data_IF_114389276320
#
_entry.id   IF_114389276320
#
_cell.length_a   1.000
_cell.length_b   1.000
_cell.length_c   1.000
_cell.angle_alpha   90.00
_cell.angle_beta   90.00
_cell.angle_gamma   90.00
#
_symmetry.space_group_name_H-M   'P 1'
#
loop_
_entity.id
_entity.type
_entity.pdbx_description
1 polymer ?
#
# COMPACT_ATOMS: atom_id res chain seq x y z
N UNK A 1 -21.77 41.40 17.44
CA UNK A 1 -20.80 39.76 17.53
C UNK A 1 -20.97 39.94 16.08
N UNK A 2 -19.71 40.03 15.33
CA UNK A 2 -19.00 40.42 14.25
C UNK A 2 -18.50 39.25 13.56
N UNK A 3 -19.39 38.22 13.14
CA UNK A 3 -18.83 36.75 12.54
C UNK A 3 -18.17 36.93 11.36
N UNK A 4 -16.80 37.36 11.70
CA UNK A 4 -15.51 36.72 10.58
C UNK A 4 -16.38 35.51 9.90
N UNK A 5 -16.32 35.92 8.64
CA UNK A 5 -16.37 34.94 7.71
C UNK A 5 -15.22 34.19 7.35
N UNK A 6 -14.50 33.52 7.66
CA UNK A 6 -12.84 33.37 7.00
C UNK A 6 -12.92 32.74 5.61
N UNK A 7 -12.49 33.85 4.83
CA UNK A 7 -12.67 33.27 3.08
C UNK A 7 -12.28 31.97 2.82
N UNK A 8 -12.88 30.86 3.08
CA UNK A 8 -12.08 29.57 2.56
C UNK A 8 -11.55 29.66 1.18
N UNK A 9 -11.72 30.78 0.21
CA UNK A 9 -11.20 30.51 -0.92
C UNK A 9 -9.83 31.26 -0.91
N UNK A 10 -9.21 32.19 0.44
CA UNK A 10 -7.73 32.79 0.44
C UNK A 10 -7.40 31.35 1.44
N UNK A 11 -7.64 30.46 1.83
CA UNK A 11 -7.10 29.44 2.43
C UNK A 11 -6.70 28.10 1.81
N UNK A 12 -7.48 27.94 1.08
CA UNK A 12 -7.52 26.88 0.03
C UNK A 12 -6.35 27.60 -0.68
N UNK A 13 -6.00 28.95 -1.75
CA UNK A 13 -4.87 29.21 -2.10
C UNK A 13 -3.67 29.50 -1.21
N UNK A 14 -3.31 29.47 0.10
CA UNK A 14 -2.49 29.51 1.11
C UNK A 14 -2.13 28.15 0.95
N UNK A 15 -3.08 27.01 1.17
CA UNK A 15 -2.38 26.03 1.51
C UNK A 15 -2.18 24.74 -0.01
N UNK A 16 -2.20 25.42 -1.06
CA UNK A 16 -1.88 25.17 -2.48
C UNK A 16 -3.50 23.76 -2.00
N UNK A 17 -4.44 24.13 -1.90
CA UNK A 17 -5.41 22.92 -2.02
C UNK A 17 -5.16 21.87 -1.41
N UNK A 18 -4.77 21.39 -0.50
CA UNK A 18 -3.96 19.60 -0.03
C UNK A 18 -4.61 20.10 1.39
N UNK A 19 -4.87 21.16 2.34
CA UNK A 19 -5.71 21.23 3.45
C UNK A 19 -4.79 20.04 4.90
N UNK A 20 -3.60 20.57 4.38
CA UNK A 20 -2.81 19.28 5.86
C UNK A 20 -3.13 19.37 6.81
N UNK A 21 -3.55 20.58 7.38
CA UNK A 21 -3.24 20.83 8.66
C UNK A 21 -5.14 21.09 9.26
N UNK A 22 -5.68 21.23 8.24
CA UNK A 22 -7.47 21.78 8.53
C UNK A 22 -8.41 20.85 7.83
N UNK A 23 -9.50 20.89 8.22
CA UNK A 23 -10.86 20.00 7.79
C UNK A 23 -10.94 20.29 6.39
N UNK A 24 -10.92 19.77 5.39
CA UNK A 24 -11.19 19.81 4.00
C UNK A 24 -12.56 20.54 3.94
N UNK A 25 -12.89 22.02 3.42
CA UNK A 25 -14.11 22.38 3.26
C UNK A 25 -15.04 21.43 2.17
N UNK A 26 -16.55 21.71 2.70
CA UNK A 26 -17.26 20.92 1.94
C UNK A 26 -17.57 21.20 0.13
N UNK A 27 -17.11 22.52 0.00
CA UNK A 27 -16.97 23.02 -1.74
C UNK A 27 -15.84 22.11 -2.17
N UNK A 28 -14.94 21.15 -1.61
CA UNK A 28 -14.12 20.89 -2.19
C UNK A 28 -13.68 19.21 -1.46
N UNK A 29 -15.16 18.95 -1.68
CA UNK A 29 -15.44 17.46 -1.29
C UNK A 29 -15.87 16.82 -2.76
N UNK A 30 -15.29 15.71 -2.80
CA UNK A 30 -15.67 14.76 -3.91
C UNK A 30 -16.63 13.61 -3.93
N UNK A 31 -17.12 13.15 -5.38
CA UNK A 31 -18.06 12.34 -5.36
C UNK A 31 -17.25 10.88 -5.56
N UNK A 32 -17.34 9.85 -5.56
CA UNK A 32 -17.46 7.88 -5.81
C UNK A 32 -16.32 8.18 -6.69
N UNK A 33 -16.79 8.88 -7.61
CA UNK A 33 -16.05 8.65 -9.58
C UNK A 33 -14.90 9.20 -9.25
N UNK A 34 -14.38 9.78 -8.41
CA UNK A 34 -12.94 10.53 -8.10
C UNK A 34 -11.83 9.91 -7.76
N UNK A 35 -12.09 8.50 -6.77
CA UNK A 35 -11.85 7.33 -6.22
C UNK A 35 -11.41 6.32 -6.95
N UNK A 36 -12.58 5.77 -7.62
CA UNK A 36 -12.60 4.39 -8.16
C UNK A 36 -11.68 4.55 -9.23
N UNK A 37 -11.15 5.18 -9.55
CA UNK A 37 -10.13 4.72 -11.21
C UNK A 37 -8.51 4.70 -10.42
N UNK A 38 -8.03 5.46 -9.09
CA UNK A 38 -6.99 5.29 -8.60
C UNK A 38 -6.89 4.47 -7.34
N UNK A 39 -8.13 3.77 -6.72
CA UNK A 39 -7.91 2.14 -6.23
C UNK A 39 -7.81 1.15 -7.01
N UNK A 40 -8.66 1.31 -8.36
CA UNK A 40 -8.35 0.43 -9.06
C UNK A 40 -7.35 0.35 -10.36
N UNK A 41 -6.25 1.48 -10.15
CA UNK A 41 -5.25 1.43 -10.86
C UNK A 41 -4.33 1.33 -9.46
N UNK A 42 -4.16 1.78 -8.40
CA UNK A 42 -3.12 1.16 -7.18
C UNK A 42 -3.37 0.02 -6.90
N UNK A 43 -3.87 -1.42 -6.96
CA UNK A 43 -4.20 -2.45 -6.88
C UNK A 43 -4.06 -2.83 -8.19
N UNK A 44 -4.12 -2.33 -9.52
CA UNK A 44 -3.77 -3.43 -10.26
C UNK A 44 -2.34 -2.92 -11.02
N UNK A 45 -1.47 -3.14 -9.87
CA UNK A 45 0.29 -1.96 -9.75
C UNK A 45 1.40 -3.36 -10.16
N UNK A 46 2.50 -2.53 -10.59
CA UNK A 46 3.70 -3.33 -10.84
C UNK A 46 3.75 -4.53 -10.03
N UNK A 47 3.52 -4.32 -8.35
CA UNK A 47 3.53 -4.99 -7.05
C UNK A 47 2.72 -6.21 -7.56
N UNK A 48 1.89 -6.53 -8.15
CA UNK A 48 0.59 -7.75 -8.53
C UNK A 48 1.60 -8.56 -8.90
N UNK A 49 2.13 -8.42 -10.54
CA UNK A 49 3.41 -9.28 -10.97
C UNK A 49 4.33 -10.40 -10.10
N UNK A 50 4.68 -9.02 -8.83
CA UNK A 50 5.65 -9.98 -7.67
C UNK A 50 4.72 -10.89 -7.14
N UNK A 51 3.94 -10.48 -6.35
CA UNK A 51 2.58 -10.95 -5.38
C UNK A 51 2.10 -11.93 -5.75
N UNK A 52 1.65 -12.30 -7.21
CA UNK A 52 0.80 -13.26 -7.83
C UNK A 52 1.75 -14.71 -7.86
N UNK A 53 3.09 -14.79 -8.23
CA UNK A 53 4.04 -15.97 -8.29
C UNK A 53 3.75 -16.54 -6.66
N UNK A 54 3.74 -15.49 -5.92
CA UNK A 54 3.68 -15.98 -4.40
C UNK A 54 2.55 -16.92 -3.84
N UNK A 55 1.56 -17.17 -4.51
CA UNK A 55 0.69 -18.21 -4.18
C UNK A 55 1.32 -19.28 -5.01
N UNK A 56 1.54 -19.44 -5.76
CA UNK A 56 2.16 -20.72 -6.74
C UNK A 56 3.30 -20.61 -5.66
N UNK A 57 4.58 -20.59 -5.59
CA UNK A 57 5.76 -20.38 -5.22
C UNK A 57 5.54 -21.31 -3.70
N UNK A 58 4.81 -20.45 -2.38
CA UNK A 58 4.09 -21.32 -1.48
C UNK A 58 3.42 -22.03 -1.22
N UNK A 59 3.04 -22.98 -2.60
CA UNK A 59 2.22 -23.94 -2.74
C UNK A 59 1.09 -24.14 -2.87
N UNK A 60 -0.15 -23.04 -2.69
CA UNK A 60 -1.20 -23.23 -2.15
C UNK A 60 -2.21 -23.71 -3.11
N UNK A 61 -3.56 -24.61 -2.32
CA UNK A 61 -4.45 -24.95 -2.93
C UNK A 61 -4.92 -24.31 -3.91
N UNK A 62 -5.94 -24.90 -4.82
CA UNK A 62 -7.17 -24.18 -5.74
C UNK A 62 -7.77 -23.48 -5.13
N UNK A 63 -8.55 -24.29 -3.72
CA UNK A 63 -9.36 -24.20 -2.66
C UNK A 63 -8.84 -22.64 -2.35
N UNK A 64 -7.84 -22.84 -1.32
CA UNK A 64 -7.33 -21.80 -0.24
C UNK A 64 -7.21 -20.46 -1.32
N UNK A 65 -6.36 -20.54 -2.47
CA UNK A 65 -6.24 -19.75 -3.35
C UNK A 65 -7.48 -18.85 -3.83
N UNK A 66 -8.59 -19.57 -4.02
CA UNK A 66 -9.63 -18.72 -4.92
C UNK A 66 -10.65 -18.17 -4.10
N UNK A 67 -11.13 -18.94 -2.99
CA UNK A 67 -11.76 -18.54 -1.66
C UNK A 67 -11.26 -17.72 -0.51
N UNK A 68 -10.23 -18.12 -0.18
CA UNK A 68 -8.97 -17.12 0.54
C UNK A 68 -8.79 -15.81 0.17
N UNK A 69 -8.52 -15.58 -0.88
CA UNK A 69 -8.80 -14.70 -1.42
C UNK A 69 -9.84 -13.57 -1.69
N UNK A 70 -11.27 -14.29 -2.13
CA UNK A 70 -12.23 -13.59 -2.12
C UNK A 70 -12.48 -13.24 -0.56
N UNK A 71 -12.21 -13.99 0.96
CA UNK A 71 -12.24 -13.60 1.86
C UNK A 71 -11.67 -12.21 2.50
N UNK A 72 -10.31 -12.66 1.79
CA UNK A 72 -9.19 -11.43 2.24
C UNK A 72 -9.27 -9.97 2.48
N UNK A 73 -9.69 -10.23 0.69
CA UNK A 73 -10.09 -8.70 -0.11
C UNK A 73 -11.54 -8.30 0.67
N UNK A 74 -12.54 -8.79 0.92
CA UNK A 74 -13.66 -8.64 1.24
C UNK A 74 -13.47 -7.76 2.55
N UNK A 75 -12.60 -8.54 3.76
CA UNK A 75 -12.52 -7.70 4.62
C UNK A 75 -11.48 -6.92 4.94
N UNK A 76 -11.17 -6.63 3.62
CA UNK A 76 -10.29 -5.38 3.63
C UNK A 76 -10.90 -4.27 3.14
N UNK A 77 -11.98 -4.33 1.94
CA UNK A 77 -13.16 -3.61 1.60
C UNK A 77 -13.41 -3.51 2.70
N UNK A 78 -14.47 -4.22 3.87
CA UNK A 78 -15.03 -3.90 4.70
C UNK A 78 -14.21 -2.83 6.10
N UNK A 79 -13.34 -2.91 6.30
CA UNK A 79 -12.03 -2.27 6.63
C UNK A 79 -11.82 -1.29 6.59
N UNK A 80 -11.73 -0.73 4.87
CA UNK A 80 -11.96 0.83 4.75
C UNK A 80 -13.08 1.69 4.67
N UNK A 81 -14.52 0.54 4.48
CA UNK A 81 -16.06 1.22 4.70
C UNK A 81 -16.35 1.49 5.79
N UNK A 82 -15.77 0.49 6.63
CA UNK A 82 -16.52 0.90 8.53
C UNK A 82 -15.71 1.17 9.32
N UNK A 83 -13.97 1.32 8.46
CA UNK A 83 -13.33 2.39 9.97
C UNK A 83 -12.91 3.54 9.17
N UNK A 84 -11.88 3.44 7.98
CA UNK A 84 -11.57 4.30 7.45
C UNK A 84 -11.97 5.36 6.79
N UNK A 85 -13.10 4.87 5.79
CA UNK A 85 -13.88 6.29 5.36
C UNK A 85 -15.18 6.39 6.12
N UNK A 86 -15.19 6.24 7.06
CA UNK A 86 -15.86 6.32 8.67
C UNK A 86 -15.48 7.80 9.24
N UNK A 87 -14.30 7.57 9.63
CA UNK A 87 -13.47 8.29 10.57
C UNK A 87 -12.94 9.47 9.42
N UNK A 88 -12.40 9.13 8.12
CA UNK A 88 -12.14 10.61 7.37
C UNK A 88 -13.22 11.17 7.43
N UNK A 89 -13.87 10.69 6.72
CA UNK A 89 -15.68 11.75 6.00
C UNK A 89 -16.02 12.64 7.64
N UNK A 90 -15.91 12.27 8.78
CA UNK A 90 -16.14 12.61 9.93
C UNK A 90 -15.34 13.86 10.20
N UNK A 91 -13.89 13.53 10.25
CA UNK A 91 -12.60 14.19 10.91
C UNK A 91 -12.47 15.34 9.68
N UNK A 92 -12.23 15.27 8.19
CA UNK A 92 -11.93 15.24 7.27
C UNK A 92 -10.54 15.81 7.21
N UNK A 93 -9.35 15.46 7.99
CA UNK A 93 -8.18 15.29 8.27
C UNK A 93 -7.28 14.78 7.98
N UNK A 94 -5.67 14.92 7.34
CA UNK A 94 -5.00 13.62 6.98
C UNK A 94 -4.68 12.80 8.10
N UNK A 95 -4.43 12.05 7.92
CA UNK A 95 -3.77 10.33 9.18
C UNK A 95 -2.82 11.07 10.09
N UNK A 96 -1.59 12.11 9.60
CA UNK A 96 -1.18 12.90 10.55
C UNK A 96 -1.09 13.90 10.94
N UNK A 97 -2.34 14.56 10.69
CA UNK A 97 -2.83 15.33 11.92
C UNK A 97 -3.91 15.30 12.60
N UNK A 98 -4.12 14.49 12.60
CA UNK A 98 -5.38 13.28 13.01
C UNK A 98 -4.58 12.66 14.21
N UNK A 99 -3.39 12.11 13.67
CA UNK A 99 -2.35 11.40 15.13
C UNK A 99 -1.95 12.73 15.73
N UNK A 100 -1.35 13.45 15.56
CA UNK A 100 -0.81 15.35 16.30
C UNK A 100 -1.45 14.83 17.33
N UNK A 101 -2.94 15.08 17.20
CA UNK A 101 -4.19 15.42 18.12
C UNK A 101 -3.99 14.63 18.94
N UNK A 102 -4.06 13.42 18.70
CA UNK A 102 -3.93 12.56 19.80
C UNK A 102 -2.61 12.00 20.40
N UNK A 103 -1.63 11.73 19.73
CA UNK A 103 -0.28 11.34 20.73
C UNK A 103 0.56 12.50 20.64
N UNK A 104 0.16 13.96 20.18
CA UNK A 104 1.35 14.58 19.98
C UNK A 104 2.68 15.17 19.23
N UNK A 105 2.82 15.91 19.03
CA UNK A 105 3.99 16.48 17.56
C UNK A 105 5.08 15.22 18.19
N UNK A 106 5.92 15.03 19.58
CA UNK A 106 6.91 14.44 19.29
C UNK A 106 6.94 12.79 19.03
N UNK A 107 5.55 12.58 19.34
CA UNK A 107 5.74 10.89 19.23
C UNK A 107 5.21 10.87 17.57
N UNK A 108 4.25 11.75 17.06
CA UNK A 108 3.92 12.07 15.13
C UNK A 108 5.16 12.28 14.56
N UNK A 109 6.19 13.03 15.14
CA UNK A 109 7.68 13.32 14.42
C UNK A 109 8.71 12.15 14.13
N UNK A 110 8.15 10.83 15.12
CA UNK A 110 9.21 9.75 14.90
C UNK A 110 8.05 8.76 13.83
N UNK A 111 6.80 8.59 13.82
CA UNK A 111 5.56 7.89 13.15
C UNK A 111 5.70 8.50 12.19
N UNK A 112 6.14 10.10 11.62
CA UNK A 112 6.21 10.43 10.08
C UNK A 112 7.27 10.17 9.60
N UNK A 113 8.43 10.33 10.34
CA UNK A 113 9.80 9.71 9.70
C UNK A 113 9.57 8.54 9.17
N UNK A 114 9.19 7.63 9.80
CA UNK A 114 9.43 6.12 9.98
C UNK A 114 8.43 6.08 8.39
N UNK A 115 7.13 6.31 8.39
CA UNK A 115 5.89 6.35 7.65
C UNK A 115 6.59 6.55 5.93
N UNK A 116 7.11 8.00 5.58
CA UNK A 116 7.38 8.75 4.99
C UNK A 116 8.84 8.07 4.26
N UNK A 117 10.09 7.30 4.89
CA UNK A 117 11.02 6.52 4.64
C UNK A 117 10.39 5.14 4.17
N UNK A 118 9.33 4.39 4.68
CA UNK A 118 8.91 3.31 4.01
C UNK A 118 8.29 3.54 2.97
N UNK A 119 7.19 4.36 2.59
CA UNK A 119 6.79 5.03 1.70
C UNK A 119 8.01 5.47 0.24
N UNK A 120 9.00 6.45 0.62
CA UNK A 120 10.09 6.13 -0.51
C UNK A 120 10.46 4.55 -1.00
N UNK A 121 10.32 3.86 -0.03
CA UNK A 121 11.25 2.53 -0.61
C UNK A 121 9.96 1.52 -1.23
N UNK A 122 8.85 1.53 -1.06
CA UNK A 122 7.64 1.31 -1.88
C UNK A 122 7.55 1.55 -3.11
N UNK A 123 7.63 3.11 -3.57
CA UNK A 123 7.81 4.05 -4.38
C UNK A 123 8.89 3.62 -5.28
N UNK A 124 10.10 3.43 -4.90
CA UNK A 124 11.41 3.13 -5.56
C UNK A 124 11.52 2.27 -6.36
N UNK A 125 10.41 0.72 -5.20
CA UNK A 125 10.59 -0.49 -5.91
C UNK A 125 9.51 -0.94 -6.77
N UNK A 126 8.40 0.58 -6.99
CA UNK A 126 7.64 0.39 -8.04
C UNK A 126 8.10 1.12 -9.33
N UNK A 127 9.19 2.22 -9.21
CA UNK A 127 10.03 2.76 -9.69
C UNK A 127 11.00 1.79 -10.65
N UNK A 128 11.30 0.69 -10.16
CA UNK A 128 12.37 -0.03 -10.61
C UNK A 128 11.63 -0.77 -11.30
N UNK A 129 10.41 -1.61 -10.57
CA UNK A 129 9.48 -2.64 -11.98
C UNK A 129 9.29 -1.90 -12.95
N UNK A 130 8.78 -0.48 -13.49
CA UNK A 130 8.77 0.42 -14.11
C UNK A 130 10.11 0.08 -14.98
N UNK A 131 11.13 0.73 -14.88
CA UNK A 131 12.49 0.73 -15.33
C UNK A 131 12.84 -0.85 -16.19
N UNK A 132 12.74 -1.68 -15.39
CA UNK A 132 13.43 -2.80 -16.15
C UNK A 132 12.46 -3.44 -17.12
N UNK A 133 10.90 -2.97 -17.45
CA UNK A 133 10.36 -2.87 -18.52
C UNK A 133 10.60 -2.28 -19.87
N UNK A 134 11.40 -1.14 -19.82
CA UNK A 134 11.74 0.39 -20.69
C UNK A 134 12.38 -0.62 -21.66
N UNK A 135 13.64 -1.10 -21.01
CA UNK A 135 14.94 -1.57 -22.04
C UNK A 135 14.44 -3.13 -22.68
N UNK A 136 13.45 -3.89 -22.37
CA UNK A 136 13.14 -4.70 -23.21
C UNK A 136 12.91 -4.64 -24.90
N UNK A 137 12.11 -3.45 -25.47
CA UNK A 137 11.74 -2.99 -26.79
C UNK A 137 13.03 -2.41 -27.58
N UNK A 138 14.41 -2.11 -27.04
CA UNK A 138 15.26 -1.59 -27.56
C UNK A 138 16.51 -2.56 -27.37
N UNK A 139 16.22 -3.94 -26.69
CA UNK A 139 17.91 -4.59 -26.55
C UNK A 139 18.53 -4.64 -25.38
N UNK A 140 18.18 -3.47 -24.55
CA UNK A 140 18.71 -2.69 -23.32
C UNK A 140 19.53 -3.96 -22.48
N UNK A 141 20.25 -4.13 -21.72
CA UNK A 141 21.05 -4.92 -20.75
C UNK A 141 20.31 -4.30 -19.59
N UNK A 142 18.88 -4.65 -18.87
CA UNK A 142 18.18 -4.18 -17.80
C UNK A 142 19.18 -4.95 -16.68
N UNK A 143 19.51 -4.22 -15.78
CA UNK A 143 19.24 -5.15 -14.22
C UNK A 143 18.61 -6.37 -13.56
N UNK A 144 18.72 -7.64 -13.02
CA UNK A 144 17.78 -8.36 -12.52
C UNK A 144 16.99 -7.76 -11.12
N UNK A 145 16.20 -8.17 -11.03
CA UNK A 145 15.53 -7.64 -9.94
C UNK A 145 16.45 -8.00 -8.38
N UNK A 146 17.19 -9.40 -8.78
CA UNK A 146 17.76 -9.99 -7.76
C UNK A 146 19.25 -9.02 -7.63
N UNK A 147 19.70 -7.96 -8.84
CA UNK A 147 21.37 -7.62 -8.49
C UNK A 147 21.48 -6.11 -7.51
N UNK A 148 22.11 -6.28 -6.45
CA UNK A 148 22.05 -5.28 -5.92
C UNK A 148 22.40 -4.00 -5.81
N UNK A 149 23.17 -4.06 -7.13
CA UNK A 149 23.43 -2.49 -7.72
C UNK A 149 23.62 -2.48 -9.22
N UNK A 150 23.61 -0.95 -9.86
CA UNK A 150 23.29 -0.70 -10.76
C UNK A 150 23.90 -1.56 -11.74
N UNK A 151 23.78 -1.52 -13.27
CA UNK A 151 24.31 -2.24 -14.26
C UNK A 151 24.82 -1.06 -15.10
N UNK A 152 24.83 0.42 -14.57
CA UNK A 152 25.04 0.58 -15.64
C UNK A 152 24.76 2.01 -16.35
N UNK A 153 25.23 3.31 -17.03
CA UNK A 153 24.18 4.37 -16.65
C UNK A 153 23.13 4.73 -17.38
N UNK A 154 22.61 3.57 -18.13
CA UNK A 154 21.64 3.30 -19.08
C UNK A 154 20.38 3.42 -18.10
N UNK A 155 20.51 2.31 -17.40
CA UNK A 155 19.78 2.02 -16.13
C UNK A 155 19.53 3.75 -15.46
N UNK A 156 20.55 4.39 -14.63
CA UNK A 156 20.55 5.61 -14.08
C UNK A 156 19.86 6.25 -14.52
N UNK A 157 19.60 6.94 -16.24
CA UNK A 157 18.99 7.37 -16.85
C UNK A 157 17.65 6.90 -16.72
N UNK A 158 17.40 5.61 -17.07
CA UNK A 158 15.99 5.28 -17.10
C UNK A 158 15.39 5.23 -15.52
N UNK A 159 16.03 5.30 -14.75
CA UNK A 159 15.17 5.49 -13.36
C UNK A 159 14.97 6.71 -12.76
N UNK A 160 16.09 7.10 -13.44
CA UNK A 160 15.88 9.06 -13.29
C UNK A 160 14.55 9.54 -13.87
N UNK A 161 14.76 9.44 -14.77
CA UNK A 161 13.72 9.92 -16.31
C UNK A 161 12.31 9.70 -15.34
N UNK A 162 11.86 8.36 -15.29
CA UNK A 162 10.50 7.40 -14.72
C UNK A 162 10.12 8.22 -13.04
N UNK A 163 11.44 8.43 -12.46
CA UNK A 163 11.24 8.77 -10.69
C UNK A 163 10.89 10.33 -11.21
N UNK A 164 11.95 10.92 -12.11
CA UNK A 164 11.33 12.70 -11.80
C UNK A 164 9.94 12.96 -12.58
N UNK A 165 9.20 12.43 -13.51
CA UNK A 165 7.92 12.01 -14.13
C UNK A 165 7.00 11.89 -12.95
N UNK A 166 7.01 10.77 -12.16
CA UNK A 166 6.07 10.07 -11.20
C UNK A 166 6.37 11.60 -10.08
N UNK A 167 7.34 11.89 -9.78
CA UNK A 167 7.59 12.77 -8.69
C UNK A 167 6.66 13.68 -8.87
N UNK A 168 6.74 14.45 -10.01
CA UNK A 168 6.57 15.87 -10.67
C UNK A 168 5.05 15.54 -10.67
N UNK A 169 4.11 14.61 -11.21
CA UNK A 169 2.93 14.28 -10.98
C UNK A 169 1.97 14.47 -9.27
N UNK A 170 3.40 13.54 -8.83
CA UNK A 170 2.72 13.24 -7.22
C UNK A 170 2.56 14.66 -6.54
N UNK A 171 3.84 15.40 -6.90
CA UNK A 171 3.94 17.04 -6.35
C UNK A 171 2.97 18.14 -6.83
N UNK A 172 2.08 18.05 -7.53
CA UNK A 172 0.92 18.53 -8.11
C UNK A 172 -0.63 18.42 -7.43
N UNK A 173 -0.14 17.50 -6.05
CA UNK A 173 -0.89 16.85 -5.16
C UNK A 173 -2.51 16.12 -5.44
N UNK A 174 -3.04 15.92 -4.58
CA UNK A 174 -4.43 14.37 -5.21
C UNK A 174 -5.01 14.87 -6.55
N UNK A 175 -5.50 15.15 -6.47
CA UNK A 175 -6.23 16.04 -7.71
C UNK A 175 -5.28 15.61 -9.63
N UNK A 176 -4.37 15.62 -9.53
CA UNK A 176 -3.67 15.29 -10.49
C UNK A 176 -3.09 13.80 -10.60
N UNK A 177 -2.94 13.06 -9.18
CA UNK A 177 -2.75 11.59 -9.02
C UNK A 177 -3.81 10.98 -9.35
N UNK A 178 -4.92 11.67 -8.96
CA UNK A 178 -6.17 10.89 -9.23
C UNK A 178 -6.46 10.61 -10.93
N UNK A 179 -6.62 12.08 -10.87
CA UNK A 179 -6.84 11.86 -12.91
C UNK A 179 -6.19 11.07 -13.76
N UNK A 180 -4.91 11.51 -13.26
CA UNK A 180 -3.60 10.30 -13.71
C UNK A 180 -4.00 9.21 -13.42
N UNK A 181 -4.50 8.31 -12.19
CA UNK A 181 -4.67 6.91 -11.95
C UNK A 181 -6.20 6.57 -12.82
N UNK A 182 -7.07 7.23 -12.96
CA UNK A 182 -8.34 7.64 -13.80
C UNK A 182 -7.75 7.18 -15.63
N UNK A 183 -7.13 8.09 -15.63
CA UNK A 183 -6.64 7.84 -17.23
C UNK A 183 -5.91 6.13 -17.69
N UNK A 184 -4.97 6.06 -16.68
CA UNK A 184 -4.03 4.63 -17.02
C UNK A 184 -4.73 3.57 -16.01
N UNK A 185 -5.88 3.58 -15.12
CA UNK A 185 -6.31 2.28 -14.69
C UNK A 185 -6.79 1.15 -16.01
N UNK A 186 -7.80 2.23 -16.80
CA UNK A 186 -8.69 0.93 -17.90
C UNK A 186 -7.57 0.24 -18.22
N UNK A 187 -6.78 0.91 -18.69
CA UNK A 187 -5.44 0.15 -19.51
C UNK A 187 -4.53 -1.10 -18.95
N UNK A 188 -4.29 -0.75 -17.82
CA UNK A 188 -3.66 -1.42 -16.85
C UNK A 188 -4.54 -2.70 -16.59
N UNK A 189 -6.19 -2.65 -16.04
CA UNK A 189 -6.78 -3.68 -15.66
C UNK A 189 -7.44 -4.35 -16.80
N UNK A 190 -6.99 -4.11 -18.54
CA UNK A 190 -7.62 -4.47 -19.31
C UNK A 190 -6.19 -5.35 -19.49
N UNK A 191 -5.18 -4.76 -19.49
CA UNK A 191 -4.12 -5.30 -19.90
C UNK A 191 -3.47 -6.59 -19.13
N UNK A 192 -3.62 -6.59 -17.77
CA UNK A 192 -4.01 -7.68 -16.39
C UNK A 192 -4.76 -8.65 -16.98
N UNK A 193 -5.82 -8.67 -17.01
CA UNK A 193 -7.15 -9.27 -17.56
C UNK A 193 -6.60 -10.35 -19.19
N UNK A 194 -5.98 -9.23 -19.72
CA UNK A 194 -5.41 -9.83 -21.15
C UNK A 194 -3.92 -11.11 -20.83
N UNK A 195 -3.34 -10.62 -20.29
CA UNK A 195 -1.96 -11.54 -19.81
C UNK A 195 -3.15 -12.85 -19.20
N UNK A 196 -3.76 -12.68 -18.65
CA UNK A 196 -4.51 -13.57 -17.54
C UNK A 196 -5.04 -14.92 -18.48
N UNK A 197 -5.75 -14.66 -19.84
CA UNK A 197 -6.62 -14.81 -20.90
C UNK A 197 -5.28 -15.82 -21.45
N UNK A 198 -4.16 -15.26 -22.24
CA UNK A 198 -3.34 -15.12 -22.86
C UNK A 198 -2.50 -16.81 -22.10
N UNK A 199 -2.64 -16.47 -21.04
CA UNK A 199 -1.44 -17.55 -19.88
C UNK A 199 -2.51 -18.67 -19.96
N UNK A 200 -3.60 -18.31 -19.74
CA UNK A 200 -4.81 -19.98 -19.73
C UNK A 200 -4.53 -20.42 -20.96
N UNK A 201 -4.41 -19.53 -22.38
CA UNK A 201 -4.18 -20.41 -23.44
C UNK A 201 -2.87 -21.06 -23.84
N UNK A 202 -1.95 -20.66 -23.32
CA UNK A 202 -0.63 -21.09 -22.83
C UNK A 202 -0.10 -22.24 -21.95
N UNK A 203 -1.23 -22.57 -21.31
CA UNK A 203 -1.39 -23.36 -20.13
C UNK A 203 -1.99 -24.69 -20.89
N UNK A 204 -3.35 -24.00 -21.77
CA UNK A 204 -3.39 -25.29 -22.57
C UNK A 204 -5.18 -25.23 -21.74
N UNK A 205 -5.38 -24.50 -20.66
CA UNK A 205 -6.64 -24.32 -19.51
C UNK A 205 -7.76 -24.24 -21.51
N UNK A 206 -8.52 -25.45 -21.02
CA UNK A 206 -10.25 -25.61 -21.96
C UNK A 206 -11.07 -25.61 -20.97
N UNK A 207 -10.95 -26.12 -19.83
CA UNK A 207 -12.49 -25.66 -18.74
C UNK A 207 -12.25 -25.52 -17.42
N UNK A 208 -13.24 -25.52 -16.74
CA UNK A 208 -12.73 -24.79 -15.18
C UNK A 208 -11.86 -25.77 -14.37
N UNK A 209 -12.24 -27.38 -14.60
CA UNK A 209 -11.49 -28.23 -14.19
C UNK A 209 -9.53 -28.57 -14.54
N UNK A 210 -9.56 -27.96 -15.80
CA UNK A 210 -8.28 -27.55 -16.09
C UNK A 210 -7.45 -26.09 -15.29
N UNK A 211 -8.11 -25.17 -15.37
CA UNK A 211 -7.88 -23.85 -14.24
C UNK A 211 -7.97 -24.48 -12.67
N UNK A 212 -8.57 -24.93 -12.21
CA UNK A 212 -8.53 -25.57 -10.90
C UNK A 212 -7.38 -26.33 -10.87
N UNK A 213 -6.82 -27.37 -11.94
CA UNK A 213 -5.94 -28.32 -11.54
C UNK A 213 -4.87 -27.61 -11.78
N UNK A 214 -4.23 -26.31 -12.37
CA UNK A 214 -3.06 -25.39 -12.28
C UNK A 214 -2.72 -25.31 -10.41
N UNK A 215 -3.55 -25.34 -9.20
CA UNK A 215 -3.26 -25.19 -8.00
C UNK A 215 -3.57 -26.90 -7.45
N UNK A 216 -4.69 -27.25 -7.71
CA UNK A 216 -4.55 -28.50 -7.52
C UNK A 216 -5.31 -28.82 -5.75
N UNK A 217 -4.81 -30.00 -5.15
CA UNK A 217 -4.45 -29.98 -4.09
C UNK A 217 -3.16 -29.09 -3.11
N UNK A 218 -2.63 -28.18 -4.24
CA UNK A 218 -1.51 -27.68 -3.90
C UNK A 218 -0.32 -28.59 -3.96
N UNK A 219 0.90 -27.79 -3.90
CA UNK A 219 2.00 -28.92 -4.01
C UNK A 219 3.27 -28.30 -2.95
N UNK A 220 4.64 -28.97 -2.62
CA UNK A 220 5.24 -28.61 -1.88
C UNK A 220 5.51 -26.83 -2.03
N UNK A 221 5.74 -25.88 -1.39
CA UNK A 221 6.65 -24.86 -1.53
C UNK A 221 7.93 -24.90 -2.15
N UNK A 222 8.60 -23.67 -2.97
CA UNK A 222 9.53 -23.29 -3.37
C UNK A 222 10.56 -23.61 -2.05
N UNK A 223 12.00 -23.83 -2.44
CA UNK A 223 12.55 -23.46 -1.67
C UNK A 223 13.02 -22.01 -0.97
N UNK A 224 12.99 -22.09 0.16
CA UNK A 224 13.15 -20.73 0.85
C UNK A 224 11.69 -20.25 0.91
N UNK A 225 10.78 -20.59 0.40
CA UNK A 225 9.24 -20.44 0.92
C UNK A 225 8.16 -20.96 2.12
N UNK A 226 7.31 -20.63 3.23
CA UNK A 226 6.80 -21.29 3.41
C UNK A 226 5.49 -21.35 3.02
N UNK A 227 4.94 -22.82 3.42
CA UNK A 227 3.71 -23.54 2.93
C UNK A 227 2.54 -22.19 3.18
N UNK A 228 1.63 -22.06 2.08
CA UNK A 228 0.29 -21.17 2.62
C UNK A 228 -0.57 -22.16 2.64
N UNK A 229 -1.25 -21.98 3.58
CA UNK A 229 -2.65 -22.52 4.03
C UNK A 229 -3.60 -21.38 3.78
N UNK A 230 -5.12 -21.89 3.54
CA UNK A 230 -6.04 -21.03 3.37
C UNK A 230 -5.76 -19.61 4.66
N UNK A 231 -5.81 -20.45 5.50
CA UNK A 231 -5.59 -18.80 6.42
C UNK A 231 -4.35 -17.67 6.27
N UNK A 232 -3.30 -18.34 5.73
CA UNK A 232 -2.33 -17.95 5.15
C UNK A 232 -2.67 -16.81 3.97
N UNK A 233 -3.51 -17.11 3.10
CA UNK A 233 -4.06 -16.32 2.00
C UNK A 233 -4.66 -15.34 2.40
N UNK A 234 -5.98 -15.68 3.62
CA UNK A 234 -7.17 -14.71 4.07
C UNK A 234 -6.28 -13.68 4.23
N UNK A 235 -5.14 -13.93 5.39
CA UNK A 235 -5.16 -12.85 6.37
C UNK A 235 -3.79 -12.07 5.67
N UNK A 236 -2.96 -12.65 4.78
CA UNK A 236 -1.96 -12.31 4.12
C UNK A 236 -3.00 -11.25 2.95
N UNK A 237 -3.97 -11.69 2.10
CA UNK A 237 -4.54 -10.70 1.47
C UNK A 237 -5.41 -9.54 1.94
N UNK A 238 -5.76 -9.48 3.04
CA UNK A 238 -5.90 -8.57 4.45
C UNK A 238 -5.56 -7.81 4.45
N UNK A 239 -4.29 -8.08 4.80
CA UNK A 239 -3.09 -6.76 5.69
C UNK A 239 -2.30 -7.16 4.50
N UNK A 240 -2.41 -7.03 3.41
CA UNK A 240 -1.15 -6.44 2.12
C UNK A 240 -1.45 -5.04 1.77
N UNK A 241 -3.00 -4.36 2.60
CA UNK A 241 -2.67 -3.02 2.48
C UNK A 241 -3.46 -2.32 3.83
N UNK A 242 -2.91 -3.62 5.02
CA UNK A 242 -3.35 -3.49 6.50
C UNK A 242 -2.95 -1.54 6.59
N UNK A 243 -2.09 -1.12 6.14
CA UNK A 243 -1.26 -0.06 6.55
C UNK A 243 -2.31 0.91 6.01
N UNK A 244 -2.93 0.74 4.91
CA UNK A 244 -4.14 1.30 4.17
C UNK A 244 -5.29 1.98 5.23
N UNK A 245 -5.73 0.68 5.22
CA UNK A 245 -7.25 0.48 5.85
C UNK A 245 -7.24 0.60 7.53
N UNK A 246 -6.54 -0.35 7.97
CA UNK A 246 -6.47 -0.39 9.57
C UNK A 246 -5.57 0.43 10.02
N UNK A 247 -4.02 0.87 9.37
CA UNK A 247 -3.03 1.87 9.72
C UNK A 247 -3.46 3.24 9.66
N UNK A 248 -4.87 3.42 8.78
CA UNK A 248 -5.82 4.35 8.63
C UNK A 248 -4.72 5.51 7.59
N UNK A 249 -3.84 4.91 6.77
CA UNK A 249 -3.39 5.82 6.19
C UNK A 249 -3.84 6.62 5.01
N UNK A 250 -5.10 6.08 4.59
CA UNK A 250 -6.01 6.56 3.50
C UNK A 250 -6.93 7.55 4.42
N UNK A 251 -7.37 7.80 5.84
CA UNK A 251 -8.03 8.92 5.90
C UNK A 251 -7.32 9.81 4.79
N UNK A 252 -6.28 10.30 4.30
CA UNK A 252 -5.68 11.27 3.60
C UNK A 252 -6.28 11.40 2.80
N UNK A 253 -6.61 10.47 1.91
CA UNK A 253 -7.44 9.85 0.32
C UNK A 253 -8.88 9.93 0.92
N UNK A 254 -9.49 9.72 1.95
CA UNK A 254 -11.33 9.49 2.15
C UNK A 254 -11.46 11.07 2.59
N UNK A 255 -10.38 12.03 3.42
CA UNK A 255 -11.12 13.29 3.55
C UNK A 255 -11.75 14.01 2.71
N UNK A 256 -11.38 13.84 1.69
CA UNK A 256 -11.82 14.43 0.20
C UNK A 256 -13.44 13.68 -0.04
N UNK A 257 -13.60 12.52 0.61
CA UNK A 257 -14.94 12.32 0.39
C UNK A 257 -16.26 12.40 0.70
N UNK A 258 -17.31 13.03 0.03
CA UNK A 258 -18.52 13.45 0.46
C UNK A 258 -19.23 12.76 1.50
N UNK A 259 -19.04 11.53 1.26
CA UNK A 259 -19.90 10.21 2.37
C UNK A 259 -19.01 9.10 2.37
N UNK A 260 -19.13 8.82 3.73
CA UNK A 260 -18.59 7.22 3.86
C UNK A 260 -18.72 6.12 2.95
N UNK A 261 -19.96 6.26 2.76
CA UNK A 261 -20.23 4.43 1.66
C UNK A 261 -19.35 5.15 0.45
N UNK A 262 -18.83 5.83 -0.22
CA UNK A 262 -17.48 6.16 -0.75
C UNK A 262 -16.50 5.15 -0.34
N UNK A 263 -16.61 4.65 0.51
CA UNK A 263 -15.55 3.20 0.75
C UNK A 263 -15.89 2.27 0.24
N UNK A 264 -16.90 1.75 -0.33
CA UNK A 264 -16.88 0.94 -1.12
C UNK A 264 -16.51 1.08 -2.68
N UNK A 265 -15.73 1.68 -2.47
CA UNK A 265 -15.25 1.84 -4.53
C UNK A 265 -13.84 0.91 -4.49
N UNK A 266 -13.43 0.92 -2.95
CA UNK A 266 -12.01 -0.05 -2.77
C UNK A 266 -12.14 -1.32 -3.08
N UNK A 267 -14.13 -1.71 -3.51
CA UNK A 267 -13.97 -3.29 -4.19
C UNK A 267 -12.84 -3.15 -5.27
N UNK A 268 -13.55 -2.30 -6.28
CA UNK A 268 -12.52 -2.18 -7.30
C UNK A 268 -11.02 -2.36 -7.20
N UNK A 269 -10.27 -1.78 -6.26
CA UNK A 269 -8.80 -2.10 -6.25
C UNK A 269 -8.98 -3.32 -5.70
N UNK A 270 -9.76 -4.35 -4.66
CA UNK A 270 -9.61 -5.53 -4.62
C UNK A 270 -9.72 -6.46 -5.14
N UNK A 271 -10.79 -6.71 -5.87
CA UNK A 271 -11.52 -7.50 -6.75
C UNK A 271 -10.63 -7.69 -8.04
N UNK A 272 -10.81 -6.22 -8.66
CA UNK A 272 -10.59 -5.92 -9.98
C UNK A 272 -8.81 -5.30 -10.10
N UNK A 273 -8.35 -5.14 -9.25
CA UNK A 273 -7.33 -5.20 -8.49
C UNK A 273 -6.30 -6.61 -8.62
N UNK A 274 -5.99 -6.27 -6.74
CA UNK A 274 -5.87 -7.70 -6.07
C UNK A 274 -6.20 -9.09 -6.98
N UNK A 275 -7.26 -9.53 -6.67
CA UNK A 275 -7.78 -10.77 -6.95
C UNK A 275 -7.56 -11.09 -8.49
N UNK A 276 -7.95 -9.98 -9.34
CA UNK A 276 -7.90 -10.34 -11.00
C UNK A 276 -6.52 -10.45 -11.07
N UNK A 277 -5.80 -9.24 -10.92
CA UNK A 277 -4.48 -9.53 -10.89
C UNK A 277 -3.38 -10.57 -10.30
N UNK A 278 -3.76 -10.70 -9.25
CA UNK A 278 -2.65 -11.56 -8.51
C UNK A 278 -3.17 -13.08 -9.37
N UNK A 279 -3.93 -13.81 -9.39
CA UNK A 279 -4.32 -14.49 -10.31
C UNK A 279 -3.48 -14.56 -11.87
N UNK A 280 -4.12 -13.51 -12.58
CA UNK A 280 -3.41 -13.20 -14.08
C UNK A 280 -1.96 -13.65 -13.89
N UNK A 281 -0.95 -12.92 -12.79
CA UNK A 281 0.50 -12.88 -12.45
C UNK A 281 0.81 -14.30 -12.15
N UNK A 282 0.11 -15.08 -11.28
CA UNK A 282 0.28 -16.12 -11.19
C UNK A 282 0.57 -17.25 -12.14
N UNK A 283 -0.68 -16.78 -13.11
CA UNK A 283 -0.61 -17.56 -14.84
C UNK A 283 0.13 -17.37 -15.21
N UNK A 284 0.66 -16.21 -15.63
CA UNK A 284 2.03 -15.85 -15.80
C UNK A 284 3.18 -16.73 -15.49
N UNK A 285 2.87 -17.03 -14.20
CA UNK A 285 4.37 -17.23 -13.33
C UNK A 285 4.70 -18.80 -13.99
N UNK A 286 3.42 -19.44 -13.65
CA UNK A 286 3.21 -20.93 -14.03
C UNK A 286 3.67 -20.65 -15.66
N UNK A 287 2.92 -20.34 -17.04
CA UNK A 287 3.85 -20.18 -18.04
C UNK A 287 5.20 -20.41 -17.89
N UNK A 288 6.07 -18.93 -17.43
CA UNK A 288 7.44 -18.71 -17.50
C UNK A 288 8.09 -20.18 -16.70
N UNK A 289 7.15 -21.00 -15.55
CA UNK A 289 8.36 -21.91 -14.77
C UNK A 289 8.31 -23.61 -16.16
N UNK A 290 7.39 -22.97 -17.25
CA UNK A 290 7.28 -24.04 -18.25
C UNK A 290 8.73 -23.87 -19.30
N UNK A 291 9.40 -22.67 -18.83
CA UNK A 291 10.51 -22.11 -19.72
C UNK A 291 11.82 -22.57 -19.67
N UNK A 292 12.70 -23.16 -20.37
CA UNK A 292 14.43 -23.54 -20.18
C UNK A 292 15.05 -22.93 -19.15
N UNK A 293 14.58 -21.74 -18.96
CA UNK A 293 15.40 -20.87 -17.93
C UNK A 293 14.54 -21.25 -16.48
N UNK A 294 13.47 -21.30 -16.34
CA UNK A 294 13.03 -21.12 -15.54
C UNK A 294 13.40 -22.95 -14.83
N UNK A 295 13.40 -23.80 -15.32
CA UNK A 295 13.98 -25.38 -15.29
C UNK A 295 15.22 -24.93 -15.04
N UNK A 296 16.21 -24.56 -15.38
CA UNK A 296 17.71 -24.33 -14.98
C UNK A 296 17.60 -23.92 -13.64
N UNK A 297 16.38 -23.15 -12.90
CA UNK A 297 16.91 -22.65 -11.77
C UNK A 297 16.23 -23.99 -10.41
N UNK A 298 15.28 -24.51 -11.06
CA UNK A 298 14.64 -25.40 -10.66
C UNK A 298 15.61 -26.79 -10.24
N UNK A 299 15.97 -26.87 -11.47
CA UNK A 299 17.19 -28.22 -11.23
C UNK A 299 18.28 -28.03 -10.62
N UNK A 300 18.48 -26.91 -10.37
CA UNK A 300 20.00 -26.15 -9.26
C UNK A 300 19.11 -26.24 -7.43
N UNK A 301 18.10 -26.60 -7.27
CA UNK A 301 17.14 -26.35 -6.14
C UNK A 301 16.48 -24.73 -5.88
N UNK A 302 16.74 -24.07 -6.63
CA UNK A 302 16.39 -22.78 -6.53
C UNK A 302 15.41 -22.08 -7.12
N UNK A 303 14.87 -21.27 -6.55
CA UNK A 303 13.51 -20.49 -6.97
C UNK A 303 13.54 -19.65 -7.99
N UNK A 304 13.03 -19.96 -9.31
CA UNK A 304 13.32 -19.17 -10.90
C UNK A 304 12.78 -17.53 -10.45
N UNK A 305 13.44 -16.15 -10.55
CA UNK A 305 12.96 -15.05 -10.49
C UNK A 305 11.97 -14.31 -10.85
N UNK A 306 10.94 -14.13 -10.44
CA UNK A 306 9.62 -13.16 -11.33
C UNK A 306 10.49 -11.79 -11.91
N UNK A 307 10.28 -12.15 -12.58
CA UNK A 307 10.54 -10.93 -14.21
C UNK A 307 9.22 -10.03 -14.79
N UNK A 308 8.73 -9.58 -14.22
CA UNK A 308 7.24 -8.79 -14.44
C UNK A 308 7.98 -8.49 -15.89
N UNK A 309 8.96 -7.56 -16.36
CA UNK A 309 7.98 -7.14 -17.74
C UNK A 309 8.70 -8.21 -18.84
N UNK A 310 9.78 -8.95 -18.88
CA UNK A 310 9.62 -10.03 -19.75
C UNK A 310 8.51 -10.93 -19.72
N UNK A 311 7.83 -11.59 -18.15
CA UNK A 311 6.64 -12.71 -18.38
C UNK A 311 5.26 -11.48 -19.09
N UNK A 312 4.85 -10.27 -18.94
CA UNK A 312 4.57 -8.85 -19.93
C UNK A 312 4.12 -9.56 -20.93
N UNK A 313 5.27 -8.87 -21.42
CA UNK A 313 5.90 -9.07 -23.17
C UNK A 313 5.62 -10.76 -23.71
N UNK A 314 5.94 -11.25 -23.19
CA UNK A 314 6.23 -12.78 -23.64
C UNK A 314 4.40 -13.31 -24.05
N UNK A 315 3.55 -12.51 -22.75
CA UNK A 315 2.41 -12.80 -23.27
C UNK A 315 1.44 -11.87 -24.01
N UNK A 316 1.74 -10.59 -23.84
CA UNK A 316 0.51 -9.58 -24.85
C UNK A 316 2.12 -8.63 -25.72
N UNK A 317 2.97 -8.33 -26.07
CA UNK A 317 4.01 -8.22 -26.69
C UNK A 317 4.23 -6.53 -25.97
N UNK A 318 4.69 -5.78 -26.79
CA UNK A 318 4.64 -4.80 -25.94
C UNK A 318 3.45 -3.76 -24.90
N UNK A 319 2.45 -4.19 -25.59
CA UNK A 319 1.36 -3.44 -24.59
C UNK A 319 1.37 -4.34 -23.19
N UNK A 320 1.82 -5.31 -23.03
CA UNK A 320 2.84 -5.90 -21.73
C UNK A 320 3.43 -5.21 -21.01
N UNK A 321 5.05 -3.95 -21.92
CA UNK A 321 5.75 -3.91 -21.18
C UNK A 321 5.17 -2.31 -20.81
N UNK A 322 4.47 -1.40 -21.80
CA UNK A 322 3.59 -0.21 -21.39
C UNK A 322 2.26 -1.03 -20.00
N UNK A 323 1.95 -1.61 -19.89
CA UNK A 323 1.16 -2.19 -19.03
C UNK A 323 2.03 -2.11 -17.76
N UNK A 324 3.17 -2.81 -17.23
CA UNK A 324 3.93 -2.93 -16.75
C UNK A 324 4.55 -1.32 -15.89
N UNK A 325 4.72 -0.79 -17.19
CA UNK A 325 5.46 1.08 -16.92
C UNK A 325 4.27 1.46 -16.02
N UNK A 326 2.81 1.96 -16.20
CA UNK A 326 2.32 2.15 -16.17
C UNK A 326 1.49 1.82 -14.72
N UNK A 327 1.59 -0.01 -14.43
CA UNK A 327 1.47 -0.23 -13.18
C UNK A 327 1.91 -0.01 -11.57
N UNK A 328 3.65 0.10 -12.55
CA UNK A 328 4.67 1.12 -11.48
C UNK A 328 4.25 2.45 -11.00
N UNK A 329 3.88 3.27 -12.24
CA UNK A 329 3.34 4.60 -12.04
C UNK A 329 2.33 4.65 -10.86
N UNK A 330 0.96 3.75 -11.67
CA UNK A 330 -0.32 4.43 -10.80
C UNK A 330 -0.10 4.04 -9.14
N UNK A 331 0.88 3.00 -8.63
CA UNK A 331 1.12 2.63 -7.66
C UNK A 331 2.30 3.71 -6.74
N UNK A 332 3.60 4.28 -7.64
CA UNK A 332 4.31 5.26 -7.19
C UNK A 332 3.95 6.26 -7.29
N UNK A 333 2.84 7.16 -7.77
CA UNK A 333 2.04 8.58 -7.66
C UNK A 333 1.58 8.37 -6.27
N UNK A 334 0.79 7.62 -5.99
CA UNK A 334 -0.11 7.63 -4.39
C UNK A 334 1.10 7.88 -3.25
N UNK A 335 1.73 6.63 -3.56
CA UNK A 335 2.98 6.42 -2.64
C UNK A 335 3.73 7.52 -2.30
N UNK A 336 4.33 8.03 -3.37
CA UNK A 336 5.04 9.67 -3.39
C UNK A 336 4.07 10.42 -2.69
N UNK A 337 2.98 11.24 -2.93
CA UNK A 337 2.20 11.75 -2.64
C UNK A 337 1.96 11.19 -0.77
N UNK A 338 1.55 10.54 -0.26
CA UNK A 338 1.85 9.94 0.94
C UNK A 338 2.62 10.36 1.70
N UNK A 339 3.96 9.74 1.20
CA UNK A 339 5.41 9.88 1.79
C UNK A 339 5.66 11.57 1.59
N UNK A 340 5.03 12.62 0.94
CA UNK A 340 5.17 13.71 0.94
C UNK A 340 4.50 14.51 2.03
N UNK A 341 2.87 13.98 2.08
CA UNK A 341 2.36 14.31 3.26
C UNK A 341 2.94 14.19 4.59
N UNK A 342 3.50 13.06 4.98
CA UNK A 342 4.29 12.51 5.70
C UNK A 342 5.71 13.30 6.66
N UNK A 343 6.16 13.72 5.25
CA UNK A 343 7.53 14.73 5.31
C UNK A 343 7.11 16.23 5.75
N UNK A 344 6.03 16.42 4.83
CA UNK A 344 5.49 18.08 4.86
C UNK A 344 4.74 18.02 6.51
N UNK A 345 4.32 17.30 7.13
CA UNK A 345 3.87 17.18 8.96
C UNK A 345 4.85 17.37 9.59
N UNK A 346 6.57 16.93 9.22
CA UNK A 346 7.42 17.17 9.51
C UNK A 346 8.03 18.88 9.73
N UNK A 347 8.51 18.56 8.36
CA UNK A 347 8.56 20.26 7.83
C UNK A 347 7.57 20.98 7.31
N UNK A 348 7.07 21.77 8.37
CA UNK A 348 5.30 22.54 8.06
C UNK A 348 5.98 24.14 7.32
N UNK A 349 7.16 24.12 7.29
CA UNK A 349 7.50 25.46 6.75
C UNK A 349 7.77 24.99 5.37
N UNK A 350 8.33 23.89 4.67
CA UNK A 350 7.79 23.74 3.73
C UNK A 350 6.51 23.79 2.81
N UNK A 351 6.61 23.81 1.72
CA UNK A 351 5.10 23.10 0.82
C UNK A 351 5.03 21.98 0.78
N UNK A 352 4.14 21.56 0.61
CA UNK A 352 4.05 20.14 0.10
C UNK A 352 4.49 19.61 -1.14
N UNK A 353 4.11 20.54 -2.32
CA UNK A 353 5.34 20.42 -3.60
C UNK A 353 6.27 19.89 -3.48
N UNK A 354 7.18 20.75 -2.50
CA UNK A 354 8.60 21.22 -2.52
C UNK A 354 9.02 19.30 -1.34
N UNK A 355 8.50 19.16 -0.39
CA UNK A 355 8.26 17.88 0.58
C UNK A 355 8.35 16.70 -0.38
N UNK A 356 7.20 16.69 -1.49
CA UNK A 356 6.75 14.99 -2.19
C UNK A 356 8.05 15.39 -2.94
N UNK A 357 8.62 16.65 -3.92
CA UNK A 357 10.15 16.32 -4.48
C UNK A 357 10.82 15.82 -4.10
N UNK A 358 11.09 15.62 -2.62
CA UNK A 358 12.26 15.54 -1.72
C UNK A 358 11.72 13.98 -1.62
N UNK A 359 10.84 13.53 -1.17
CA UNK A 359 10.39 12.13 -1.12
C UNK A 359 10.17 11.50 -2.50
N UNK A 360 9.84 11.79 -3.39
CA UNK A 360 9.98 11.22 -5.19
C UNK A 360 11.63 11.28 -5.11
N UNK A 361 12.39 11.93 -4.96
CA UNK A 361 13.98 12.35 -4.84
C UNK A 361 14.30 10.80 -4.04
N UNK A 362 14.23 10.83 -2.88
CA UNK A 362 14.45 9.26 -2.29
C UNK A 362 14.11 8.64 -2.52
N UNK A 363 12.65 8.26 -3.17
CA UNK A 363 12.18 6.94 -4.13
C UNK A 363 13.30 6.58 -5.57
N UNK A 364 13.11 7.57 -6.17
CA UNK A 364 14.45 7.63 -7.08
C UNK A 364 15.31 6.90 -6.76
N UNK A 365 15.77 7.37 -5.60
CA UNK A 365 17.75 6.88 -5.07
C UNK A 365 16.92 5.57 -5.02
N UNK A 366 16.18 5.18 -4.25
CA UNK A 366 15.65 3.82 -3.78
C UNK A 366 16.09 2.92 -5.14
N UNK A 367 15.40 3.33 -5.68
CA UNK A 367 14.88 2.57 -7.31
C UNK A 367 16.00 2.58 -7.98
N UNK A 368 17.13 2.90 -8.31
CA UNK A 368 18.92 2.73 -8.46
C UNK A 368 18.96 0.98 -8.48
N UNK A 369 18.64 0.44 -6.78
CA UNK A 369 18.78 -0.38 -6.72
C UNK A 369 17.79 -1.71 -6.69
N UNK A 370 17.94 -2.52 -7.68
CA UNK A 370 17.18 -3.45 -8.11
C UNK A 370 16.31 -4.11 -7.34
N UNK A 371 17.40 -4.80 -6.12
CA UNK A 371 17.50 -5.90 -5.15
C UNK A 371 16.27 -5.16 -3.95
N UNK A 372 16.28 -3.72 -4.48
CA UNK A 372 14.92 -2.94 -3.02
C UNK A 372 13.31 -4.01 -3.71
N UNK A 373 13.36 -3.84 -4.79
CA UNK A 373 11.82 -4.52 -5.29
C UNK A 373 11.72 -6.11 -4.83
N UNK A 374 12.53 -6.65 -4.66
CA UNK A 374 12.85 -8.03 -4.50
C UNK A 374 12.08 -7.94 -2.46
N UNK A 375 12.29 -7.11 -2.38
CA UNK A 375 12.03 -6.51 -0.60
C UNK A 375 10.95 -6.09 -0.20
N UNK A 376 10.61 -6.37 -1.22
CA UNK A 376 9.03 -5.12 -1.42
C UNK A 376 7.84 -5.82 -0.12
N UNK A 377 7.90 -7.11 -0.63
CA UNK A 377 6.64 -8.10 0.37
C UNK A 377 7.04 -7.68 2.14
N UNK A 378 8.50 -7.95 2.30
CA UNK A 378 8.74 -7.69 3.66
C UNK A 378 8.83 -6.26 4.30
N UNK A 379 8.79 -4.83 3.38
CA UNK A 379 8.67 -3.75 3.66
C UNK A 379 7.14 -3.42 3.93
N UNK A 380 6.47 -4.46 3.11
CA UNK A 380 4.61 -3.96 3.50
C UNK A 380 4.32 -4.97 4.78
N UNK A 381 4.86 -6.40 4.30
CA UNK A 381 5.00 -6.59 6.17
C UNK A 381 5.06 -6.22 6.94
N UNK A 382 6.31 -5.64 7.48
CA UNK A 382 6.97 -4.95 8.08
C UNK A 382 6.06 -3.74 8.62
N UNK A 383 6.14 -3.28 7.50
CA UNK A 383 5.61 -1.71 7.82
C UNK A 383 3.76 -1.24 8.47
N UNK A 384 3.49 -2.39 7.54
CA UNK A 384 1.77 -2.78 8.25
C UNK A 384 1.91 -3.69 9.76
N UNK A 385 2.66 -4.05 10.38
CA UNK A 385 3.11 -4.48 11.53
C UNK A 385 3.23 -2.98 12.27
N UNK A 386 4.38 -2.76 11.74
CA UNK A 386 4.88 -1.09 12.79
C UNK A 386 3.99 -0.35 13.21
N UNK A 387 3.57 0.25 11.92
CA UNK A 387 2.59 1.48 11.48
C UNK A 387 0.89 1.09 12.03
N UNK A 388 0.33 0.10 11.88
CA UNK A 388 -1.04 -0.47 12.13
C UNK A 388 -1.67 -0.14 13.35
N UNK A 389 -1.28 -0.28 14.48
CA UNK A 389 -0.82 -0.41 15.87
C UNK A 389 -1.92 1.03 16.38
N UNK A 390 -0.65 2.73 15.45
CA UNK A 390 -1.64 3.55 15.62
C UNK A 390 -2.70 3.83 15.35
N UNK A 391 -3.16 3.21 13.70
CA UNK A 391 -4.70 3.41 13.70
C UNK A 391 -5.47 2.90 14.22
N UNK A 392 -4.99 1.88 14.86
CA UNK A 392 -5.90 1.57 16.40
C UNK A 392 -6.13 2.47 17.38
N UNK A 393 -5.29 3.06 17.66
CA UNK A 393 -5.91 4.21 18.25
C UNK A 393 -6.63 5.57 18.18
N UNK A 394 -6.65 5.50 16.37
CA UNK A 394 -7.54 6.46 16.37
C UNK A 394 -8.86 6.21 16.65
N UNK A 395 -9.16 4.97 15.98
CA UNK A 395 -9.86 4.03 15.15
C UNK A 395 -11.06 3.69 16.77
N UNK A 396 -10.20 3.21 17.74
CA UNK A 396 -10.90 2.95 19.84
C UNK A 396 -10.90 4.45 20.11
N UNK A 397 -9.85 5.50 19.81
CA UNK A 397 -10.35 6.66 20.40
C UNK A 397 -12.11 7.16 19.47
N UNK A 398 -12.39 7.07 18.65
CA UNK A 398 -13.16 7.54 17.61
C UNK A 398 -14.44 6.83 17.63
N UNK A 399 -14.59 5.53 18.39
CA UNK A 399 -15.70 4.47 18.61
C UNK A 399 -16.07 4.13 19.96
N UNK A 400 -15.20 4.43 20.83
CA UNK A 400 -14.95 3.90 22.13
C UNK A 400 -14.87 5.33 23.45
N UNK A 401 -13.91 6.47 22.91
CA UNK A 401 -13.77 7.60 24.25
C UNK A 401 -14.87 7.75 25.01
N UNK A 402 -16.06 7.77 24.34
CA UNK A 402 -17.11 8.07 24.96
C UNK A 402 -17.43 7.21 25.99
N UNK A 403 -17.90 5.96 25.80
CA UNK A 403 -17.88 4.79 26.59
C UNK A 403 -16.84 4.46 27.80
N UNK A 404 -15.51 4.77 27.24
CA UNK A 404 -14.52 4.38 28.04
C UNK A 404 -14.46 5.61 29.28
N UNK A 405 -15.16 7.07 28.84
CA UNK A 405 -14.55 8.08 30.00
C UNK A 405 -13.60 8.51 29.30
N UNK A 406 -12.79 9.11 28.29
CA UNK A 406 -11.51 9.73 27.92
C UNK A 406 -11.83 10.48 27.01
N UNK A 407 -10.76 11.40 27.06
CA UNK A 407 -10.72 12.56 26.33
C UNK A 407 -11.07 12.64 24.80
N UNK A 408 -11.37 13.05 23.92
CA UNK A 408 -10.87 12.79 22.63
C UNK A 408 -9.79 13.84 22.36
N UNK A 409 -8.88 13.65 21.37
CA UNK A 409 -7.51 14.44 21.16
C UNK A 409 -7.18 14.87 22.37
N UNK A 410 -6.60 14.20 22.93
CA UNK A 410 -5.88 14.60 24.61
C UNK A 410 -5.13 15.29 24.18
N UNK A 411 -4.34 14.89 22.89
CA UNK A 411 -2.87 15.63 23.58
C UNK A 411 -2.88 17.40 22.67
N UNK A 412 -4.13 17.08 22.35
CA UNK A 412 -4.14 18.86 21.64
C UNK A 412 -4.80 19.72 23.02
N UNK A 413 -5.64 19.26 23.26
CA UNK A 413 -6.82 19.42 24.42
C UNK A 413 -5.64 20.05 25.96
N UNK A 414 -5.02 19.27 26.15
CA UNK A 414 -3.65 18.95 27.45
C UNK A 414 -2.45 19.98 26.78
N UNK A 415 -2.72 20.31 25.51
CA UNK A 415 -1.39 20.84 24.62
C UNK A 415 0.14 20.09 25.53
N UNK A 416 -0.11 18.73 25.03
CA UNK A 416 1.16 17.83 25.05
C UNK A 416 1.80 17.44 23.88
N UNK A 417 2.78 17.78 24.20
CA UNK A 417 4.16 17.17 23.12
C UNK A 417 4.06 15.64 22.65
N UNK A 418 3.70 14.88 23.56
CA UNK A 418 4.16 13.61 23.78
C UNK A 418 3.27 12.91 24.34
N UNK A 419 2.35 12.11 24.58
CA UNK A 419 1.08 11.15 24.81
C UNK A 419 1.62 10.00 25.40
N UNK A 420 2.22 9.71 26.57
CA UNK A 420 2.82 8.36 26.98
C UNK A 420 1.55 7.03 27.10
N UNK A 421 0.63 7.34 26.95
CA UNK A 421 -0.70 6.29 27.21
C UNK A 421 -0.52 5.47 25.62
N UNK A 422 -0.38 6.34 24.58
CA UNK A 422 -0.28 5.80 22.76
C UNK A 422 0.70 5.60 22.96
N UNK A 423 2.38 5.86 23.46
CA UNK A 423 3.21 5.55 23.54
C UNK A 423 3.81 3.78 23.56
N UNK A 424 2.78 3.60 25.13
CA UNK A 424 3.01 2.52 26.16
C UNK A 424 1.75 1.55 25.44
N UNK A 425 0.84 1.77 25.00
CA UNK A 425 0.18 1.10 24.19
C UNK A 425 0.55 0.03 23.15
N UNK A 426 1.60 1.19 21.89
CA UNK A 426 2.16 0.98 21.05
C UNK A 426 3.64 -0.41 21.43
N UNK A 427 4.09 0.35 22.52
CA UNK A 427 5.75 -0.18 22.34
C UNK A 427 4.79 -1.51 23.45
N UNK A 428 4.37 -1.91 24.39
CA UNK A 428 3.86 -3.11 24.96
C UNK A 428 3.21 -4.57 23.62
N UNK A 429 2.38 -3.83 22.14
CA UNK A 429 1.58 -4.33 21.45
C UNK A 429 2.70 -4.61 20.39
N UNK A 430 3.05 -4.18 19.95
CA UNK A 430 4.39 -3.98 19.10
C UNK A 430 5.35 -5.37 19.70
N UNK A 431 5.94 -4.56 21.00
CA UNK A 431 7.38 -5.76 21.83
C UNK A 431 6.49 -7.10 21.86
N UNK A 432 5.50 -7.14 22.53
CA UNK A 432 5.04 -8.43 22.58
C UNK A 432 4.61 -9.54 21.38
N UNK A 433 4.28 -9.10 20.37
CA UNK A 433 3.79 -9.18 19.18
C UNK A 433 4.95 -9.96 18.14
N UNK A 434 5.82 -9.17 17.96
CA UNK A 434 7.54 -8.95 17.99
C UNK A 434 8.06 -9.80 18.52
N UNK A 435 8.11 -10.27 19.67
CA UNK A 435 8.65 -11.25 20.04
C UNK A 435 7.61 -12.89 20.43
N UNK A 436 6.36 -12.66 19.97
CA UNK A 436 5.78 -13.82 19.75
C UNK A 436 6.66 -14.33 18.28
N UNK A 437 6.28 -13.28 17.46
CA UNK A 437 6.68 -14.08 15.54
C UNK A 437 8.09 -14.42 15.67
N UNK A 438 8.62 -13.50 16.52
CA UNK A 438 10.38 -14.35 16.12
C UNK A 438 10.25 -15.56 17.29
N UNK A 439 10.29 -15.44 18.60
CA UNK A 439 10.43 -16.28 19.18
C UNK A 439 9.71 -17.97 18.62
N UNK A 440 8.03 -17.99 18.39
CA UNK A 440 7.24 -18.94 17.75
C UNK A 440 7.51 -19.19 16.17
N UNK A 441 8.11 -18.43 15.40
CA UNK A 441 8.20 -18.32 14.04
C UNK A 441 7.03 -18.10 13.49
N UNK A 442 6.10 -17.60 14.22
CA UNK A 442 4.88 -16.90 13.74
C UNK A 442 4.60 -15.73 12.46
N UNK A 443 4.35 -16.20 11.39
CA UNK A 443 4.18 -15.62 10.30
C UNK A 443 3.42 -13.81 10.54
N UNK A 444 4.61 -12.99 9.97
CA UNK A 444 4.29 -11.41 10.75
C UNK A 444 3.11 -11.12 10.76
N UNK A 445 1.80 -11.29 9.13
CA UNK A 445 0.64 -11.28 9.29
C UNK A 445 0.00 -11.62 10.30
N UNK A 446 -0.15 -12.94 10.91
CA UNK A 446 -0.96 -13.34 11.91
C UNK A 446 -0.69 -12.45 12.97
N UNK A 447 0.14 -12.11 13.08
CA UNK A 447 0.32 -11.52 15.02
C UNK A 447 0.14 -9.47 14.66
N UNK A 448 -0.24 -9.39 13.52
CA UNK A 448 -0.31 -8.07 13.56
C UNK A 448 -1.61 -7.30 13.75
N UNK A 449 -2.93 -8.34 13.38
CA UNK A 449 -3.86 -7.85 14.09
C UNK A 449 -4.43 -8.11 15.42
N UNK A 450 -3.61 -9.30 16.29
CA UNK A 450 -4.02 -9.08 17.76
C UNK A 450 -2.83 -7.34 18.24
N UNK A 451 -2.01 -7.43 17.52
CA UNK A 451 -1.19 -6.49 18.28
C UNK A 451 -1.61 -5.34 17.91
N UNK A 452 -2.77 -4.70 16.74
CA UNK A 452 -3.63 -4.15 16.51
C UNK A 452 -4.79 -3.36 17.49
N UNK A 453 -5.41 -5.03 18.03
CA UNK A 453 -6.03 -4.98 19.09
C UNK A 453 -6.01 -4.51 20.17
N UNK A 454 -4.68 -5.34 20.97
CA UNK A 454 -4.18 -4.82 21.48
C UNK A 454 -3.75 -3.52 22.13
N UNK A 455 -3.14 -2.89 21.63
CA UNK A 455 -2.57 -1.38 20.81
C UNK A 455 -4.19 -0.60 21.31
N UNK A 456 -5.11 -0.70 20.82
CA UNK A 456 -6.48 -0.12 20.81
C UNK A 456 -6.91 0.18 22.48
N UNK A 457 -6.86 -1.24 23.27
CA UNK A 457 -7.49 -1.74 24.30
C UNK A 457 -6.47 -1.38 25.15
N UNK A 458 -5.32 -1.23 25.45
CA UNK A 458 -4.54 -0.42 26.06
C UNK A 458 -4.05 1.02 25.93
N UNK A 459 -4.46 1.40 24.72
CA UNK A 459 -4.35 2.86 24.77
C UNK A 459 -5.86 3.19 25.78
N UNK A 460 -6.84 2.29 25.18
CA UNK A 460 -8.24 3.00 26.04
C UNK A 460 -7.85 3.03 27.82
N UNK A 461 -7.54 1.80 28.40
CA UNK A 461 -7.12 1.88 29.87
C UNK A 461 -6.01 2.65 30.39
N UNK A 462 -4.66 2.80 29.90
CA UNK A 462 -3.85 4.18 29.67
C UNK A 462 -4.02 5.27 29.60
N UNK A 463 -5.31 5.53 28.90
CA UNK A 463 -5.96 6.70 28.71
C UNK A 463 -6.76 6.86 29.67
N UNK A 464 -7.52 5.99 30.80
CA UNK A 464 -7.71 6.22 31.79
C UNK A 464 -7.41 6.73 32.84
N UNK A 465 -6.20 5.99 33.09
CA UNK A 465 -5.13 6.11 33.66
C UNK A 465 -4.50 7.51 33.64
N UNK A 466 -3.88 7.54 32.94
CA UNK A 466 -2.85 8.86 32.69
C UNK A 466 -3.74 10.50 31.91
N UNK A 467 -4.85 10.30 31.64
CA UNK A 467 -5.70 10.98 31.36
C UNK A 467 -6.16 12.10 32.59
N UNK A 468 -5.63 13.64 32.78
CA UNK A 468 -6.01 14.47 34.14
C UNK A 468 -7.81 15.18 33.16
N UNK A 469 -7.99 16.04 33.72
CA UNK A 469 -9.16 16.89 33.79
C UNK A 469 -8.36 17.71 32.96
N UNK A 470 -8.54 18.03 32.44
CA UNK A 470 -8.34 19.66 31.10
C UNK A 470 -9.50 20.53 32.02
N UNK A 471 -8.74 21.39 32.56
CA UNK A 471 -9.60 22.85 33.33
C UNK A 471 -9.41 23.82 32.37
#
# INVERSE_FOLDING_TARGET
>A
MTQYSINEDAIAESSGGEFEREPVPQSKLKSWKCFIGMYAGEHAAGTEFMIGPLFLTAGVSAFDLIVGLLIGNLLAVLSWRFLTAEIAVKNRLTLYFQLEKICGKKLVTGYNLANGILFCFLAGAMITVSATAVGIPFDMPMPKLTDTMPNGATWIIIVVLIGAVISIIAARGYETVSKAADWMSPFIVLAFLACGIVALSQLGVTSFSDFWNIWGEGSDPFPGQIKFTFWHVVIWSWFANGAMHVGMSDLSVFRFAKRARVGWVTAAGMYVGHYMAWIAAALLYAVYLKSPEAQAFLSLGEAPPVAPGPMAHNAIGVFGIIAVVLAGWTTANPTIYRAGLAFQAILPKLSTAKVTILAGSLATIAGLFPAFAMKLLDFVALYGFILAPFGAVIVFEHFFHKKAGIIKNYAESAKLSFNKSVFWAWAISFGLFYFISVQFDVFLSFVTFPAWILCGVLFLVFSKLFQKQVQ
#
